data_IF_253103830819
#
_entry.id   IF_253103830819
#
_cell.length_a   1.000
_cell.length_b   1.000
_cell.length_c   1.000
_cell.angle_alpha   90.00
_cell.angle_beta   90.00
_cell.angle_gamma   90.00
#
_symmetry.space_group_name_H-M   'P 1'
#
loop_
_entity.id
_entity.type
_entity.pdbx_description
1 polymer ?
#
# COMPACT_ATOMS: atom_id res chain seq x y z
N UNK A 1 30.05 -55.55 -4.86
CA UNK A 1 31.22 -54.79 -5.50
C UNK A 1 30.52 -53.52 -5.75
N UNK A 2 30.69 -52.69 -5.45
CA UNK A 2 30.03 -50.91 -6.07
C UNK A 2 30.39 -51.37 -7.34
N UNK A 3 29.60 -50.73 -8.33
CA UNK A 3 29.89 -50.09 -9.72
C UNK A 3 30.62 -48.91 -10.18
N UNK A 4 31.66 -48.25 -9.29
CA UNK A 4 32.71 -47.55 -9.42
C UNK A 4 33.96 -47.91 -8.77
N UNK A 5 33.62 -49.16 -8.50
CA UNK A 5 34.89 -49.49 -7.93
C UNK A 5 36.27 -49.77 -9.10
N UNK A 6 37.72 -49.09 -8.70
CA UNK A 6 38.56 -49.40 -9.86
C UNK A 6 39.83 -50.04 -9.09
N UNK A 7 39.92 -51.02 -9.07
CA UNK A 7 40.79 -52.06 -8.51
C UNK A 7 40.52 -52.14 -6.88
N UNK A 8 41.37 -51.87 -5.90
CA UNK A 8 41.28 -52.19 -4.61
C UNK A 8 40.44 -50.69 -4.06
N UNK A 9 40.43 -49.91 -4.50
CA UNK A 9 40.13 -48.19 -4.57
C UNK A 9 39.07 -47.77 -5.29
N UNK A 10 38.23 -46.87 -4.67
CA UNK A 10 37.07 -46.22 -5.52
C UNK A 10 37.39 -44.91 -5.65
N UNK A 11 37.31 -44.30 -7.29
CA UNK A 11 37.29 -42.83 -7.71
C UNK A 11 36.16 -41.69 -7.36
N UNK A 12 36.81 -41.27 -6.21
CA UNK A 12 36.06 -40.26 -6.04
C UNK A 12 36.16 -38.75 -6.50
N UNK A 13 36.14 -38.61 -7.91
CA UNK A 13 36.25 -37.50 -8.47
C UNK A 13 34.79 -37.37 -9.12
N UNK A 14 34.76 -36.16 -8.43
CA UNK A 14 33.28 -35.82 -9.20
C UNK A 14 33.01 -35.84 -10.42
N UNK A 15 32.08 -36.49 -11.23
CA UNK A 15 31.92 -36.82 -12.66
C UNK A 15 32.01 -35.27 -13.29
N UNK A 16 32.52 -34.94 -14.42
CA UNK A 16 32.24 -33.52 -15.00
C UNK A 16 31.05 -33.59 -14.47
N UNK A 17 30.16 -31.76 -14.60
CA UNK A 17 29.11 -31.40 -14.36
C UNK A 17 29.04 -31.25 -16.43
N UNK A 18 27.96 -32.18 -16.94
CA UNK A 18 27.91 -32.21 -18.26
C UNK A 18 26.70 -31.19 -17.73
N UNK A 19 26.77 -29.41 -18.30
CA UNK A 19 25.79 -28.81 -18.06
C UNK A 19 24.80 -28.95 -20.03
N UNK A 20 23.76 -30.05 -19.33
CA UNK A 20 22.87 -30.27 -20.40
C UNK A 20 22.56 -28.99 -20.86
N UNK A 21 22.81 -28.24 -21.86
CA UNK A 21 22.07 -26.98 -22.61
C UNK A 21 20.96 -28.16 -22.82
N UNK A 22 19.99 -27.74 -22.32
CA UNK A 22 18.19 -27.92 -22.50
C UNK A 22 18.74 -26.62 -23.13
N UNK A 23 17.98 -27.22 -24.70
CA UNK A 23 17.54 -26.33 -25.70
C UNK A 23 16.10 -26.10 -25.36
N UNK A 24 15.83 -25.08 -24.60
CA UNK A 24 14.30 -24.78 -24.24
C UNK A 24 13.89 -24.17 -25.56
N UNK A 25 12.66 -25.32 -26.28
CA UNK A 25 11.93 -24.36 -27.21
C UNK A 25 11.70 -23.54 -26.76
N UNK A 26 11.45 -22.21 -27.48
CA UNK A 26 11.15 -21.01 -27.24
C UNK A 26 9.74 -20.85 -27.89
N UNK A 27 8.66 -20.74 -27.38
CA UNK A 27 7.52 -21.29 -27.52
C UNK A 27 7.69 -20.05 -27.24
N UNK A 28 6.94 -19.22 -28.65
CA UNK A 28 6.62 -17.92 -28.82
C UNK A 28 5.09 -17.79 -28.37
N UNK A 29 4.68 -16.80 -27.20
CA UNK A 29 3.49 -16.80 -26.52
C UNK A 29 2.12 -15.98 -27.67
N UNK A 30 1.44 -17.15 -28.14
CA UNK A 30 0.61 -16.22 -29.03
C UNK A 30 0.36 -14.83 -29.00
N UNK A 31 -0.06 -13.98 -29.70
CA UNK A 31 -0.33 -12.37 -29.25
C UNK A 31 -1.46 -12.48 -28.84
N UNK A 32 -0.98 -11.60 -27.77
CA UNK A 32 -2.50 -11.57 -26.88
C UNK A 32 -3.73 -10.80 -27.75
N UNK A 33 -4.77 -11.25 -27.25
CA UNK A 33 -6.05 -10.92 -28.11
C UNK A 33 -6.40 -9.33 -27.38
N UNK A 34 -5.89 -8.97 -26.01
CA UNK A 34 -6.57 -7.37 -25.83
C UNK A 34 -5.72 -6.59 -26.60
N UNK A 35 -4.64 -6.65 -27.69
CA UNK A 35 -3.63 -5.58 -28.04
C UNK A 35 -4.35 -6.21 -29.32
N UNK A 36 -5.58 -6.88 -30.06
CA UNK A 36 -6.29 -6.29 -30.89
C UNK A 36 -7.19 -5.12 -30.78
N UNK A 37 -7.55 -4.42 -32.27
CA UNK A 37 -7.88 -2.61 -32.26
C UNK A 37 -9.58 -3.51 -32.15
N UNK A 38 -10.36 -4.30 -32.48
CA UNK A 38 -11.66 -5.19 -32.19
C UNK A 38 -11.63 -5.70 -31.04
N UNK A 39 -10.73 -5.50 -30.24
CA UNK A 39 -11.15 -6.39 -28.48
C UNK A 39 -12.05 -5.53 -28.20
N UNK A 40 -12.94 -5.98 -27.29
CA UNK A 40 -14.28 -5.07 -27.15
C UNK A 40 -14.68 -6.15 -25.67
N UNK A 41 -14.23 -6.04 -24.84
CA UNK A 41 -14.37 -6.89 -23.85
C UNK A 41 -15.54 -6.24 -22.83
N UNK A 42 -16.44 -7.14 -23.16
CA UNK A 42 -17.59 -6.89 -22.28
C UNK A 42 -18.84 -6.01 -22.85
N UNK A 43 -18.43 -5.53 -24.39
CA UNK A 43 -19.68 -4.57 -24.47
C UNK A 43 -21.02 -4.90 -24.57
N UNK A 44 -21.15 -6.41 -25.15
CA UNK A 44 -22.83 -6.81 -24.95
C UNK A 44 -23.64 -6.43 -23.61
N UNK A 45 -22.44 -7.06 -22.47
CA UNK A 45 -22.67 -6.03 -21.53
C UNK A 45 -22.95 -4.64 -20.78
N UNK A 46 -21.91 -4.20 -21.36
CA UNK A 46 -22.13 -2.72 -21.29
C UNK A 46 -23.50 -2.12 -22.08
N UNK A 47 -23.59 -2.36 -23.09
CA UNK A 47 -24.70 -1.94 -23.55
C UNK A 47 -26.12 -2.38 -23.34
N UNK A 48 -26.27 -3.74 -22.70
CA UNK A 48 -27.69 -4.04 -21.99
C UNK A 48 -27.29 -3.68 -20.24
N UNK A 49 -25.96 -2.73 -19.86
CA UNK A 49 -26.39 -2.09 -18.56
C UNK A 49 -27.25 -1.42 -18.10
N UNK A 50 -27.93 -1.26 -17.36
CA UNK A 50 -29.15 0.12 -17.50
C UNK A 50 -28.56 1.56 -16.97
N UNK A 51 -27.17 1.02 -16.26
CA UNK A 51 -26.57 2.35 -15.45
C UNK A 51 -27.50 3.17 -15.02
N UNK A 52 -28.15 2.16 -13.13
CA UNK A 52 -29.05 2.96 -13.26
C UNK A 52 -29.24 4.45 -12.40
N UNK A 53 -29.22 5.37 -13.55
CA UNK A 53 -28.40 6.60 -13.13
C UNK A 53 -29.52 7.41 -12.03
N UNK A 54 -28.75 8.79 -11.45
CA UNK A 54 -29.57 9.12 -10.28
C UNK A 54 -30.73 10.26 -11.57
N UNK A 55 -31.77 10.47 -10.45
CA UNK A 55 -32.58 11.64 -10.94
C UNK A 55 -31.91 12.64 -9.92
N UNK A 56 -32.38 14.06 -10.09
CA UNK A 56 -31.60 15.19 -9.60
C UNK A 56 -32.35 15.22 -7.94
N UNK A 57 -33.35 14.45 -7.74
CA UNK A 57 -34.37 14.26 -6.50
C UNK A 57 -33.51 13.29 -5.94
N UNK A 58 -33.53 12.52 -6.10
CA UNK A 58 -32.60 11.11 -6.14
C UNK A 58 -31.17 11.53 -4.82
N UNK A 59 -30.40 12.47 -5.63
CA UNK A 59 -29.70 12.90 -5.14
C UNK A 59 -29.54 13.55 -4.25
N UNK A 60 -30.43 14.60 -4.29
CA UNK A 60 -30.90 16.00 -3.19
C UNK A 60 -30.75 14.55 -1.88
N UNK A 61 -32.17 13.62 -2.05
CA UNK A 61 -32.10 12.86 -0.96
C UNK A 61 -31.31 12.24 -0.42
N UNK A 62 -30.04 11.41 -1.14
CA UNK A 62 -28.97 10.64 -0.82
C UNK A 62 -28.70 11.86 -0.13
N UNK A 63 -28.15 12.83 -0.51
CA UNK A 63 -27.46 14.14 0.64
C UNK A 63 -27.57 14.20 1.53
N UNK A 64 -29.41 14.31 1.74
CA UNK A 64 -30.17 14.75 3.06
C UNK A 64 -30.08 13.46 4.06
N UNK A 65 -29.95 12.50 3.62
CA UNK A 65 -29.61 11.07 4.49
C UNK A 65 -28.11 10.65 4.45
N UNK A 66 -27.29 11.20 4.07
CA UNK A 66 -25.97 11.63 4.39
C UNK A 66 -24.82 10.13 4.02
N UNK A 67 -26.11 9.54 2.79
CA UNK A 67 -25.18 8.15 2.24
C UNK A 67 -23.84 8.69 1.66
N UNK A 68 -22.59 7.81 1.72
CA UNK A 68 -21.73 7.78 1.09
C UNK A 68 -21.90 7.57 -0.53
N UNK A 69 -20.82 8.09 -1.64
CA UNK A 69 -20.87 7.80 -3.05
C UNK A 69 -19.46 7.31 -2.40
N UNK A 70 -19.27 6.04 -3.85
CA UNK A 70 -18.03 5.74 -3.88
C UNK A 70 -17.46 5.74 -5.31
N UNK A 71 -16.59 6.66 -5.36
CA UNK A 71 -16.28 7.16 -6.84
C UNK A 71 -14.70 6.58 -7.02
N UNK A 72 -14.31 6.83 -8.25
CA UNK A 72 -13.25 6.49 -8.84
C UNK A 72 -13.02 7.50 -10.11
N UNK A 73 -12.18 7.50 -10.64
CA UNK A 73 -11.48 7.74 -12.26
C UNK A 73 -10.84 7.73 -13.17
N UNK A 74 -11.12 7.29 -14.62
CA UNK A 74 -10.51 6.58 -15.84
C UNK A 74 -9.90 8.03 -16.50
N UNK A 75 -9.04 7.74 -17.13
CA UNK A 75 -8.43 9.21 -17.57
C UNK A 75 -7.35 8.26 -18.65
N UNK A 76 -7.97 8.76 -20.31
CA UNK A 76 -7.15 8.35 -21.81
C UNK A 76 -7.42 9.92 -22.54
N UNK A 77 -6.30 9.98 -22.90
CA UNK A 77 -6.11 11.26 -24.05
C UNK A 77 -7.50 11.70 -25.00
N UNK A 78 -8.50 10.82 -24.68
CA UNK A 78 -9.47 11.60 -25.60
C UNK A 78 -10.59 11.09 -24.54
N UNK A 79 -10.89 10.35 -23.77
CA UNK A 79 -11.60 10.53 -22.35
C UNK A 79 -11.41 10.50 -21.16
N UNK A 80 -12.50 11.12 -20.25
CA UNK A 80 -12.05 11.53 -19.00
C UNK A 80 -13.17 11.10 -18.26
N UNK A 81 -13.35 10.57 -17.52
CA UNK A 81 -14.98 10.08 -17.04
C UNK A 81 -14.55 9.84 -15.13
N UNK A 82 -15.84 10.08 -14.65
CA UNK A 82 -15.35 10.17 -13.02
C UNK A 82 -16.55 9.73 -12.91
N UNK A 83 -16.93 8.57 -12.27
CA UNK A 83 -18.10 7.66 -11.80
C UNK A 83 -18.75 7.82 -10.35
N UNK A 84 -19.97 7.37 -10.08
CA UNK A 84 -20.06 7.31 -8.57
C UNK A 84 -21.30 6.23 -8.26
N UNK A 85 -21.01 5.31 -7.54
CA UNK A 85 -22.15 4.26 -7.18
C UNK A 85 -22.02 4.13 -5.44
N UNK A 86 -23.58 4.52 -5.38
CA UNK A 86 -24.26 4.76 -3.95
C UNK A 86 -24.45 3.33 -3.56
N UNK A 87 -24.00 3.49 -2.31
CA UNK A 87 -23.65 1.81 -1.64
C UNK A 87 -25.29 0.92 -1.78
N UNK A 88 -26.43 1.26 -1.31
CA UNK A 88 -27.77 0.85 -0.69
C UNK A 88 -28.11 0.24 -2.10
N UNK A 89 -28.67 1.21 -2.94
CA UNK A 89 -29.74 1.43 -4.09
C UNK A 89 -28.84 0.99 -5.47
N UNK A 90 -27.66 0.66 -5.77
CA UNK A 90 -26.94 0.93 -6.85
C UNK A 90 -26.77 1.72 -8.18
N UNK A 91 -27.67 2.53 -7.36
CA UNK A 91 -27.34 4.07 -8.69
C UNK A 91 -26.51 4.64 -8.85
N UNK A 92 -26.10 5.15 -10.09
CA UNK A 92 -24.93 5.25 -10.63
C UNK A 92 -25.10 6.38 -11.20
N UNK A 93 -23.68 7.79 -10.87
CA UNK A 93 -23.76 9.03 -11.58
C UNK A 93 -22.32 8.82 -12.23
N UNK A 94 -22.12 9.19 -13.97
CA UNK A 94 -20.96 9.39 -14.17
C UNK A 94 -20.67 10.24 -14.61
N UNK A 95 -19.98 11.28 -14.95
CA UNK A 95 -19.47 12.46 -15.62
C UNK A 95 -18.69 12.16 -16.52
N UNK A 96 -18.60 12.27 -17.57
CA UNK A 96 -18.00 11.90 -18.97
C UNK A 96 -17.13 13.33 -19.60
N UNK A 97 -15.99 13.17 -20.39
CA UNK A 97 -15.81 14.23 -21.38
C UNK A 97 -15.41 13.66 -22.52
N UNK A 98 -15.32 13.95 -23.28
CA UNK A 98 -14.68 13.74 -24.76
C UNK A 98 -15.39 14.71 -25.91
N UNK A 99 -14.97 14.43 -27.08
CA UNK A 99 -15.48 15.55 -28.57
C UNK A 99 -16.31 15.40 -28.69
N UNK A 100 -17.18 16.18 -27.91
CA UNK A 100 -18.74 17.06 -28.45
C UNK A 100 -19.27 16.73 -27.37
N UNK A 101 -18.70 16.01 -25.88
CA UNK A 101 -19.06 16.05 -25.00
C UNK A 101 -18.54 16.70 -23.40
N UNK A 102 -19.20 17.87 -23.17
CA UNK A 102 -18.54 18.21 -22.35
C UNK A 102 -18.48 17.82 -20.79
N UNK A 103 -17.65 18.27 -19.91
CA UNK A 103 -18.08 17.93 -18.23
C UNK A 103 -19.22 18.99 -17.86
N UNK A 104 -20.11 18.50 -17.41
CA UNK A 104 -21.10 19.33 -15.78
C UNK A 104 -19.96 19.47 -14.60
N UNK A 105 -19.39 20.15 -15.18
CA UNK A 105 -18.42 20.55 -14.01
C UNK A 105 -19.52 21.19 -12.64
N UNK A 106 -20.44 22.09 -12.89
CA UNK A 106 -21.60 22.83 -11.74
C UNK A 106 -21.81 21.60 -10.83
N UNK A 107 -22.10 20.52 -11.84
CA UNK A 107 -22.78 19.48 -11.19
C UNK A 107 -21.92 18.55 -10.13
N UNK A 108 -20.64 18.38 -10.84
CA UNK A 108 -19.33 17.50 -10.16
C UNK A 108 -19.31 18.27 -8.90
N UNK A 109 -18.65 19.53 -9.14
CA UNK A 109 -18.26 20.36 -8.07
C UNK A 109 -19.42 20.26 -7.20
N UNK A 110 -20.77 20.24 -7.16
CA UNK A 110 -21.42 20.28 -6.31
C UNK A 110 -21.63 18.76 -5.26
N UNK A 111 -21.41 17.67 -5.95
CA UNK A 111 -21.58 16.70 -5.53
C UNK A 111 -20.39 15.77 -4.71
N UNK A 112 -18.53 16.31 -5.12
CA UNK A 112 -18.12 16.64 -4.33
C UNK A 112 -18.08 17.49 -3.48
N UNK A 113 -18.50 18.69 -3.52
CA UNK A 113 -18.57 19.29 -2.04
C UNK A 113 -19.68 19.11 -0.97
N UNK A 114 -20.81 17.96 -1.46
CA UNK A 114 -22.22 17.82 -0.98
C UNK A 114 -22.05 16.47 0.06
N UNK A 115 -21.26 15.61 -0.71
CA UNK A 115 -21.40 14.25 -0.11
C UNK A 115 -19.85 13.53 0.62
N UNK A 116 -20.19 12.58 1.36
CA UNK A 116 -19.07 12.10 1.55
C UNK A 116 -18.82 10.79 0.69
N UNK A 117 -17.38 11.65 0.05
CA UNK A 117 -17.20 10.32 -1.43
C UNK A 117 -16.00 9.33 -0.59
N UNK A 118 -16.10 7.70 -0.53
CA UNK A 118 -15.01 7.30 -0.67
C UNK A 118 -14.44 6.31 -1.91
N UNK A 119 -13.05 6.59 -1.78
CA UNK A 119 -12.18 6.06 -2.71
C UNK A 119 -10.84 5.34 -2.33
N UNK A 120 -10.29 4.70 -3.31
CA UNK A 120 -8.87 3.74 -3.49
C UNK A 120 -7.90 4.49 -4.18
N UNK A 121 -6.78 4.81 -3.07
CA UNK A 121 -5.65 5.60 -3.57
C UNK A 121 -6.69 7.38 -3.80
N UNK A 122 -7.47 7.56 -3.50
CA UNK A 122 -7.96 8.84 -3.99
C UNK A 122 -7.80 9.82 -3.68
N UNK A 123 -7.13 10.04 -2.83
CA UNK A 123 -6.19 11.77 -2.17
C UNK A 123 -5.08 11.66 -2.92
N UNK A 124 -4.85 10.53 -3.72
CA UNK A 124 -2.89 11.07 -4.46
C UNK A 124 -3.22 10.87 -5.82
N UNK A 125 -4.81 10.21 -6.15
CA UNK A 125 -4.33 10.56 -7.89
C UNK A 125 -6.00 11.29 -8.16
N UNK A 126 -7.44 10.52 -7.67
CA UNK A 126 -8.96 11.17 -7.97
C UNK A 126 -9.03 12.49 -7.95
N UNK A 127 -8.90 12.58 -6.49
CA UNK A 127 -8.76 13.86 -6.20
C UNK A 127 -8.52 15.20 -6.81
N UNK A 128 -7.50 15.47 -7.12
CA UNK A 128 -6.45 15.58 -7.51
C UNK A 128 -6.45 15.79 -9.27
N UNK A 129 -6.99 15.23 -10.05
CA UNK A 129 -7.57 14.49 -11.14
C UNK A 129 -8.81 15.31 -11.49
N UNK A 130 -10.15 14.89 -10.50
CA UNK A 130 -11.18 16.00 -10.21
C UNK A 130 -11.00 17.10 -10.06
N UNK A 131 -10.31 17.91 -9.29
CA UNK A 131 -10.06 19.42 -9.50
C UNK A 131 -9.30 20.15 -11.07
N UNK A 132 -8.37 19.26 -11.50
CA UNK A 132 -8.13 19.42 -12.35
C UNK A 132 -9.56 19.60 -13.54
N UNK A 133 -9.83 18.74 -13.39
CA UNK A 133 -11.04 18.70 -14.02
C UNK A 133 -12.02 19.51 -14.13
N UNK A 134 -12.48 19.99 -12.99
CA UNK A 134 -13.41 20.94 -12.12
C UNK A 134 -13.19 22.39 -12.16
N UNK A 135 -11.25 22.30 -12.70
CA UNK A 135 -10.65 23.85 -13.48
C UNK A 135 -11.09 24.39 -14.71
N UNK A 136 -11.28 23.34 -15.29
CA UNK A 136 -11.78 23.34 -17.07
C UNK A 136 -10.73 22.80 -17.78
N UNK A 137 -9.84 22.15 -17.31
CA UNK A 137 -8.86 21.40 -17.93
C UNK A 137 -9.16 20.52 -18.99
N UNK A 138 -8.81 20.36 -20.08
CA UNK A 138 -9.44 19.08 -21.45
C UNK A 138 -8.62 17.64 -21.04
N UNK A 139 -9.26 16.87 -21.82
CA UNK A 139 -8.95 15.07 -21.29
C UNK A 139 -7.15 15.33 -21.99
N UNK A 140 -7.12 15.62 -22.70
CA UNK A 140 -5.04 15.90 -22.81
C UNK A 140 -4.45 16.22 -21.97
N UNK A 141 -4.79 17.34 -21.27
CA UNK A 141 -4.16 18.21 -20.05
C UNK A 141 -4.29 17.02 -19.02
N UNK A 142 -5.62 16.37 -18.81
CA UNK A 142 -5.80 15.76 -17.88
C UNK A 142 -4.69 14.17 -17.89
N UNK A 143 -4.50 13.99 -18.97
CA UNK A 143 -3.87 12.53 -19.67
C UNK A 143 -2.36 13.06 -19.18
N UNK A 144 -1.90 13.97 -19.41
CA UNK A 144 -0.43 14.64 -19.06
C UNK A 144 -0.41 14.62 -17.69
N UNK A 145 -1.05 14.90 -16.87
CA UNK A 145 -1.19 15.08 -15.12
C UNK A 145 -1.52 13.55 -14.67
N UNK A 146 -2.23 12.53 -15.38
CA UNK A 146 -1.94 11.13 -15.07
C UNK A 146 -1.22 10.87 -15.34
N UNK A 147 0.09 11.01 -16.34
CA UNK A 147 1.42 10.82 -16.40
C UNK A 147 2.01 11.06 -15.61
N UNK A 148 1.79 12.43 -15.03
CA UNK A 148 2.88 13.07 -14.36
C UNK A 148 3.07 11.97 -12.81
N UNK A 149 1.65 12.03 -12.07
CA UNK A 149 1.12 11.33 -11.01
C UNK A 149 1.82 9.84 -11.34
N UNK A 150 1.50 9.03 -12.16
CA UNK A 150 1.38 7.73 -11.88
C UNK A 150 3.03 7.02 -12.54
N UNK A 151 3.39 8.21 -14.04
CA UNK A 151 4.71 7.36 -14.65
C UNK A 151 5.99 8.31 -13.30
N UNK A 152 5.91 9.25 -13.67
CA UNK A 152 6.71 10.38 -13.01
C UNK A 152 6.78 10.53 -11.40
N UNK A 153 5.82 9.55 -10.80
CA UNK A 153 5.35 9.39 -9.25
C UNK A 153 5.34 11.31 -8.67
N UNK A 154 4.97 12.14 -9.31
CA UNK A 154 4.74 13.00 -8.95
C UNK A 154 3.64 13.02 -7.49
N UNK A 155 3.99 13.87 -6.54
CA UNK A 155 2.62 14.04 -5.65
C UNK A 155 1.63 14.95 -6.43
N UNK A 156 0.17 14.51 -6.26
CA UNK A 156 -1.10 15.31 -6.93
C UNK A 156 -1.07 16.78 -6.52
N UNK A 157 -0.36 16.81 -5.22
CA UNK A 157 -0.19 18.63 -4.94
C UNK A 157 0.15 19.28 -5.87
N UNK A 158 1.58 18.25 -6.41
CA UNK A 158 2.75 19.07 -7.04
C UNK A 158 2.15 19.40 -8.53
N UNK A 159 1.62 18.55 -8.47
CA UNK A 159 0.63 18.63 -10.58
C UNK A 159 -0.39 19.96 -10.72
N UNK A 160 -1.25 20.41 -9.27
CA UNK A 160 -2.14 21.19 -9.21
C UNK A 160 -1.21 22.28 -9.20
N UNK A 161 -0.58 22.36 -8.20
CA UNK A 161 0.52 23.70 -7.99
C UNK A 161 1.19 24.21 -9.25
N UNK A 162 0.99 23.78 -10.61
CA UNK A 162 1.95 23.72 -11.79
C UNK A 162 0.43 24.61 -12.62
N UNK A 163 -0.63 24.57 -12.18
CA UNK A 163 -1.71 25.22 -13.16
C UNK A 163 -2.28 25.72 -11.82
N UNK A 164 -1.61 26.39 -10.97
CA UNK A 164 -1.72 27.21 -9.60
C UNK A 164 -3.06 27.19 -9.14
N UNK A 165 -3.59 25.66 -8.77
CA UNK A 165 -4.61 25.22 -7.70
C UNK A 165 -3.75 24.67 -6.56
N UNK A 166 -5.34 24.47 -5.76
CA UNK A 166 -4.61 23.89 -4.69
C UNK A 166 -5.50 22.65 -4.57
N UNK A 167 -5.16 21.93 -3.34
CA UNK A 167 -5.66 20.41 -3.02
C UNK A 167 -7.18 20.56 -2.57
N UNK A 168 -8.19 20.16 -2.80
CA UNK A 168 -9.26 20.74 -2.48
C UNK A 168 -9.60 20.47 -0.94
N UNK A 169 -10.53 20.46 -0.09
CA UNK A 169 -10.95 20.06 1.36
C UNK A 169 -12.40 19.78 0.98
N UNK A 170 -12.20 18.18 0.37
CA UNK A 170 -13.64 17.29 0.02
C UNK A 170 -13.62 16.51 1.38
N UNK A 171 -14.84 16.19 1.58
CA UNK A 171 -15.09 15.18 2.80
C UNK A 171 -15.29 13.42 1.93
N UNK A 172 -13.76 13.12 2.31
CA UNK A 172 -13.30 12.14 1.57
C UNK A 172 -12.85 11.30 2.25
N UNK A 173 -12.62 10.17 2.06
CA UNK A 173 -11.96 8.37 2.69
C UNK A 173 -11.58 7.89 1.71
N UNK A 174 -10.02 8.15 2.23
CA UNK A 174 -9.31 7.14 1.23
C UNK A 174 -8.70 5.70 1.77
N UNK A 175 -9.39 4.91 1.25
CA UNK A 175 -9.32 3.04 1.71
C UNK A 175 -7.77 2.61 1.80
N UNK A 176 -6.88 3.08 0.69
CA UNK A 176 -5.69 2.55 0.83
C UNK A 176 -5.02 2.43 1.85
N UNK A 177 -5.05 3.03 2.97
CA UNK A 177 -3.95 2.96 4.15
C UNK A 177 -4.66 2.82 5.56
N UNK A 178 -6.16 2.63 4.94
CA UNK A 178 -7.09 1.59 6.02
C UNK A 178 -6.96 0.27 6.16
N UNK A 179 -6.67 -0.38 4.37
CA UNK A 179 -7.07 -1.45 4.21
C UNK A 179 -5.94 -2.45 5.18
N UNK A 180 -5.02 -3.26 5.30
CA UNK A 180 -4.66 -4.22 5.58
C UNK A 180 -3.01 -4.25 5.10
N UNK A 181 -1.58 -4.17 4.65
CA UNK A 181 -1.04 -4.54 4.06
C UNK A 181 -0.72 -3.97 3.15
N UNK A 182 0.49 -3.86 2.13
CA UNK A 182 0.49 -2.84 0.62
C UNK A 182 -0.12 -4.14 -0.37
N UNK A 183 -1.19 -3.89 -0.89
CA UNK A 183 -1.84 -4.41 -1.96
C UNK A 183 -2.73 -3.43 -3.08
N UNK A 184 -3.16 -3.85 -4.03
CA UNK A 184 -3.65 -2.79 -5.35
C UNK A 184 -4.99 -3.34 -4.67
N UNK A 185 -6.37 -2.35 -5.38
CA UNK A 185 -7.68 -2.25 -5.31
C UNK A 185 -8.03 -4.21 -5.91
N UNK A 186 -7.74 -4.08 -6.84
CA UNK A 186 -7.97 -5.79 -7.54
C UNK A 186 -7.95 -6.88 -6.72
N UNK A 187 -6.75 -6.53 -5.87
CA UNK A 187 -5.62 -7.86 -4.87
C UNK A 187 -7.30 -7.79 -3.64
N UNK A 188 -7.62 -6.83 -2.97
CA UNK A 188 -8.56 -6.43 -2.04
C UNK A 188 -9.79 -6.76 -2.79
N UNK A 189 -10.17 -6.52 -3.62
CA UNK A 189 -11.73 -6.92 -4.00
C UNK A 189 -11.59 -8.70 -4.15
N UNK A 190 -10.47 -9.39 -4.46
CA UNK A 190 -10.60 -10.47 -4.85
C UNK A 190 -10.93 -11.25 -3.00
N UNK A 191 -9.99 -10.74 -2.18
CA UNK A 191 -10.07 -10.92 -0.72
C UNK A 191 -11.38 -10.51 -0.39
N UNK A 192 -11.97 -9.34 -0.95
CA UNK A 192 -13.44 -8.79 -0.21
C UNK A 192 -14.38 -9.89 -1.30
N UNK A 193 -13.84 -10.69 -1.79
CA UNK A 193 -15.27 -12.11 -2.94
C UNK A 193 -15.95 -10.78 -3.71
N UNK A 194 -15.15 -10.07 -4.60
CA UNK A 194 -15.84 -8.92 -5.35
C UNK A 194 -16.35 -10.05 -6.86
N UNK A 195 -17.50 -9.82 -7.32
CA UNK A 195 -17.75 -10.76 -7.96
C UNK A 195 -17.09 -11.19 -9.47
N UNK A 196 -16.53 -9.42 -9.84
CA UNK A 196 -15.95 -9.08 -10.78
C UNK A 196 -14.35 -8.98 -10.70
N UNK A 197 -13.17 -9.63 -10.89
CA UNK A 197 -11.88 -8.66 -11.28
C UNK A 197 -11.53 -8.66 -12.96
N UNK A 198 -10.74 -8.13 -13.05
CA UNK A 198 -10.53 -7.46 -14.30
C UNK A 198 -9.62 -6.31 -13.82
N UNK A 199 -7.81 -6.22 -15.49
CA UNK A 199 -7.35 -5.31 -15.41
C UNK A 199 -8.12 -4.49 -16.16
N UNK A 200 -7.36 -3.23 -16.83
CA UNK A 200 -7.69 -1.93 -17.54
C UNK A 200 -8.16 -2.73 -18.67
N UNK A 201 -9.77 -2.52 -19.38
CA UNK A 201 -9.72 -2.88 -20.73
C UNK A 201 -8.92 -2.88 -21.91
N UNK A 202 -8.37 -1.47 -21.41
CA UNK A 202 -7.41 -1.20 -23.18
C UNK A 202 -6.03 -0.79 -22.13
N UNK A 203 -4.30 -0.49 -22.95
CA UNK A 203 -3.54 0.16 -22.82
C UNK A 203 -4.07 1.42 -22.45
N UNK A 204 -3.00 2.10 -21.31
CA UNK A 204 -3.20 3.57 -21.07
C UNK A 204 -2.52 4.59 -22.17
N UNK A 205 -2.73 5.20 -22.44
CA UNK A 205 -2.74 6.18 -23.40
C UNK A 205 -3.12 5.62 -25.00
N UNK A 206 -4.49 4.63 -25.07
CA UNK A 206 -5.17 4.62 -26.13
C UNK A 206 -5.80 5.57 -26.62
N UNK A 207 -5.82 6.21 -27.73
CA UNK A 207 -7.16 6.59 -27.97
C UNK A 207 -8.29 6.09 -28.61
N UNK A 208 -9.29 6.13 -27.43
CA UNK A 208 -10.45 4.87 -27.36
C UNK A 208 -11.89 5.38 -28.81
N UNK A 209 -12.22 4.42 -29.01
CA UNK A 209 -13.55 4.67 -29.72
C UNK A 209 -14.41 4.83 -28.80
N UNK A 210 -15.88 5.03 -29.49
CA UNK A 210 -16.88 5.43 -28.80
C UNK A 210 -17.43 3.98 -27.77
N UNK A 211 -17.16 2.47 -28.22
CA UNK A 211 -17.66 1.27 -27.77
C UNK A 211 -16.30 0.79 -26.65
N UNK A 212 -15.04 1.48 -26.83
CA UNK A 212 -14.35 1.36 -25.92
C UNK A 212 -14.23 2.02 -24.64
N UNK A 213 -15.01 3.37 -25.24
CA UNK A 213 -15.14 4.34 -23.92
C UNK A 213 -16.13 3.60 -23.29
N UNK A 214 -17.48 3.00 -23.64
CA UNK A 214 -18.69 2.42 -23.17
C UNK A 214 -17.79 1.23 -22.20
N UNK A 215 -17.09 0.53 -22.87
CA UNK A 215 -16.03 -0.63 -22.19
C UNK A 215 -15.36 -0.06 -21.00
N UNK A 216 -14.82 0.73 -20.73
CA UNK A 216 -14.22 1.93 -19.89
C UNK A 216 -15.22 1.77 -18.96
N UNK A 217 -16.38 2.69 -19.34
CA UNK A 217 -17.00 3.06 -18.27
C UNK A 217 -17.41 1.69 -17.49
N UNK A 218 -18.19 0.61 -18.19
CA UNK A 218 -18.66 -0.41 -17.72
C UNK A 218 -17.48 -1.04 -16.96
N UNK A 219 -16.32 -1.24 -16.76
CA UNK A 219 -15.48 -1.87 -16.14
C UNK A 219 -15.32 -1.00 -14.77
N UNK A 220 -15.29 0.00 -15.22
CA UNK A 220 -15.25 1.20 -13.91
C UNK A 220 -16.46 0.73 -12.81
N UNK A 221 -17.82 1.22 -13.39
CA UNK A 221 -18.46 0.59 -12.62
C UNK A 221 -19.23 -0.17 -12.02
N UNK A 222 -18.89 -1.00 -13.01
CA UNK A 222 -18.95 -3.24 -11.84
C UNK A 222 -18.00 -3.58 -12.06
N UNK A 223 -16.73 -3.19 -12.04
CA UNK A 223 -15.49 -3.52 -11.40
C UNK A 223 -15.19 -2.82 -10.20
N UNK A 224 -14.27 -1.89 -10.59
CA UNK A 224 -13.71 -1.29 -9.54
C UNK A 224 -14.50 0.00 -8.71
N UNK A 225 -15.10 0.55 -8.61
CA UNK A 225 -16.73 0.67 -8.02
C UNK A 225 -16.98 -0.24 -7.07
N UNK A 226 -17.46 -1.36 -7.72
CA UNK A 226 -18.13 -2.78 -6.61
C UNK A 226 -16.88 -3.06 -5.80
N UNK A 227 -15.44 -3.25 -6.07
CA UNK A 227 -14.52 -3.51 -5.19
C UNK A 227 -15.08 -3.01 -4.10
N UNK A 228 -14.36 -1.38 -4.33
CA UNK A 228 -13.98 0.09 -3.03
C UNK A 228 -15.18 -0.39 -2.51
N UNK A 229 -16.81 -0.40 -3.13
CA UNK A 229 -17.75 -1.01 -2.07
C UNK A 229 -17.62 -1.98 -1.10
N UNK A 230 -17.17 -3.12 -1.81
CA UNK A 230 -16.92 -4.36 -0.57
C UNK A 230 -15.60 -4.34 -0.12
N UNK A 231 -14.52 -3.62 -0.25
CA UNK A 231 -13.38 -3.57 0.48
C UNK A 231 -14.21 -2.82 1.49
N UNK A 232 -14.99 -1.34 1.47
CA UNK A 232 -15.14 -0.65 2.35
C UNK A 232 -16.27 -1.25 3.16
N UNK A 233 -16.99 -2.11 2.93
CA UNK A 233 -18.29 -2.95 3.58
C UNK A 233 -17.53 -3.57 5.09
N UNK A 234 -16.06 -4.29 4.43
CA UNK A 234 -14.95 -4.75 5.20
C UNK A 234 -14.55 -4.28 6.18
N UNK A 235 -14.41 -2.87 5.74
CA UNK A 235 -13.40 -1.66 6.53
C UNK A 235 -14.19 -1.20 7.70
N UNK A 236 -15.31 -1.38 7.46
CA UNK A 236 -17.17 -0.77 8.34
C UNK A 236 -16.35 -0.86 9.96
N UNK A 237 -15.68 -1.78 10.38
CA UNK A 237 -15.14 -1.47 11.75
C UNK A 237 -13.85 -0.55 12.31
N UNK A 238 -13.30 -0.54 11.05
CA UNK A 238 -11.99 0.29 11.18
C UNK A 238 -12.10 1.97 10.77
N UNK A 239 -13.48 2.33 10.19
CA UNK A 239 -13.67 3.06 9.74
C UNK A 239 -14.14 4.16 11.31
N UNK A 240 -15.10 2.89 11.41
CA UNK A 240 -16.66 3.68 12.79
C UNK A 240 -15.49 4.09 13.93
N UNK A 241 -14.05 3.28 14.05
CA UNK A 241 -13.49 3.97 15.32
C UNK A 241 -12.88 4.83 15.11
N UNK A 242 -12.28 4.67 13.67
CA UNK A 242 -11.84 6.36 13.23
C UNK A 242 -12.47 7.22 13.39
N UNK A 243 -13.33 7.23 12.67
CA UNK A 243 -14.73 8.33 12.73
C UNK A 243 -15.31 8.74 14.05
N UNK A 244 -14.94 7.93 15.41
CA UNK A 244 -15.03 8.19 16.86
C UNK A 244 -14.03 8.93 17.40
N UNK A 245 -12.78 7.93 17.15
CA UNK A 245 -11.45 8.86 17.65
C UNK A 245 -11.40 10.41 17.08
N UNK A 246 -11.78 10.28 15.39
CA UNK A 246 -11.75 12.06 15.01
C UNK A 246 -12.80 13.09 15.70
N UNK A 247 -13.85 12.23 16.08
CA UNK A 247 -14.45 13.04 16.95
C UNK A 247 -14.37 13.46 18.41
N UNK A 248 -13.37 12.84 18.55
CA UNK A 248 -12.65 12.99 20.27
C UNK A 248 -11.53 13.86 20.17
N UNK A 249 -10.79 13.90 19.15
CA UNK A 249 -9.42 14.40 18.89
C UNK A 249 -9.50 15.16 18.41
N UNK A 250 -10.98 15.77 17.29
CA UNK A 250 -11.08 16.92 16.59
C UNK A 250 -10.01 17.10 14.99
N UNK A 251 -9.64 16.06 14.93
CA UNK A 251 -8.86 15.18 13.80
C UNK A 251 -9.28 14.32 12.45
N UNK A 252 -9.01 14.72 11.44
CA UNK A 252 -9.21 13.67 10.56
C UNK A 252 -8.94 12.23 10.59
N UNK A 253 -9.12 11.28 10.59
CA UNK A 253 -8.18 9.82 10.99
C UNK A 253 -8.71 8.90 10.41
N UNK A 254 -9.91 9.09 9.62
CA UNK A 254 -10.99 8.17 8.81
C UNK A 254 -10.04 7.80 7.70
N UNK A 255 -9.04 8.33 6.70
CA UNK A 255 -8.00 8.08 5.83
C UNK A 255 -6.70 7.38 6.08
N UNK A 256 -6.41 7.52 7.80
CA UNK A 256 -5.06 7.28 7.89
C UNK A 256 -5.32 5.48 8.68
N UNK A 257 -3.77 4.85 8.56
CA UNK A 257 -3.09 4.02 8.92
C UNK A 257 -3.29 4.04 10.44
N UNK A 258 -3.16 3.17 11.16
CA UNK A 258 -2.80 2.72 12.45
C UNK A 258 -1.63 3.33 13.19
N UNK A 259 -0.57 3.52 12.45
CA UNK A 259 0.49 3.97 12.89
C UNK A 259 0.44 5.69 12.59
N UNK A 260 -0.18 6.24 11.69
CA UNK A 260 -0.72 7.24 11.37
C UNK A 260 -1.76 8.24 12.24
N UNK A 261 -2.52 7.44 13.08
CA UNK A 261 -3.89 7.37 13.99
C UNK A 261 -2.60 7.81 15.23
N UNK A 262 -1.87 6.72 15.42
CA UNK A 262 -0.68 6.71 16.94
C UNK A 262 0.06 8.04 17.03
N UNK A 263 0.55 8.24 15.72
CA UNK A 263 1.52 9.47 15.71
C UNK A 263 0.65 10.84 15.99
N UNK A 264 -0.70 10.80 15.24
CA UNK A 264 -1.49 12.55 15.24
C UNK A 264 -1.83 12.06 16.86
N UNK A 265 -2.15 11.35 17.36
CA UNK A 265 -2.78 10.95 19.06
C UNK A 265 -1.85 11.57 19.87
N UNK A 266 -0.32 11.20 19.77
CA UNK A 266 0.53 11.09 20.69
C UNK A 266 1.29 12.57 20.33
N UNK A 267 0.81 13.06 19.25
CA UNK A 267 1.59 14.52 19.11
C UNK A 267 0.64 15.51 19.83
N UNK A 268 -0.88 15.42 19.79
CA UNK A 268 -1.99 16.03 19.96
C UNK A 268 -1.71 15.50 21.70
N UNK A 269 -1.43 14.66 22.10
CA UNK A 269 -1.13 14.57 23.82
C UNK A 269 -0.29 15.71 24.01
N UNK A 270 0.77 15.38 23.36
CA UNK A 270 2.31 16.20 23.53
C UNK A 270 2.10 17.59 23.42
N UNK A 271 1.83 17.95 22.48
CA UNK A 271 1.23 19.58 22.36
C UNK A 271 0.46 19.77 23.05
N UNK A 272 -0.70 19.38 23.51
CA UNK A 272 -1.54 19.50 25.00
C UNK A 272 -0.64 19.48 26.32
N UNK A 273 0.48 18.39 26.34
CA UNK A 273 1.19 18.79 28.04
C UNK A 273 1.90 19.57 28.00
N UNK A 274 2.66 20.21 26.92
CA UNK A 274 3.91 20.63 26.58
C UNK A 274 3.83 22.24 26.15
N UNK A 275 2.73 22.16 25.42
CA UNK A 275 2.46 23.87 24.11
C UNK A 275 3.57 23.61 23.00
N UNK A 276 3.97 22.34 22.46
CA UNK A 276 4.75 22.74 21.86
C UNK A 276 4.31 21.35 20.93
N UNK A 277 4.67 21.54 19.51
CA UNK A 277 4.22 20.25 18.64
C UNK A 277 5.87 19.17 18.87
N UNK A 278 5.68 18.18 18.32
CA UNK A 278 7.04 17.01 18.37
C UNK A 278 7.74 17.59 16.73
N UNK A 279 8.47 17.70 17.12
CA UNK A 279 9.23 17.95 15.90
C UNK A 279 10.41 17.02 15.71
N UNK A 280 10.46 16.68 14.02
CA UNK A 280 11.44 15.41 13.99
C UNK A 280 12.83 16.29 14.15
N UNK A 281 13.87 14.77 14.68
CA UNK A 281 15.40 15.15 15.23
C UNK A 281 15.35 15.39 13.63
N UNK A 282 16.72 16.65 13.71
CA UNK A 282 17.80 16.69 13.07
C UNK A 282 18.52 15.50 13.16
N UNK A 283 19.49 14.40 12.28
CA UNK A 283 20.75 13.57 12.54
C UNK A 283 21.69 13.42 11.63
N UNK A 284 22.47 13.83 12.29
CA UNK A 284 23.94 14.29 11.37
C UNK A 284 24.33 12.90 10.65
N UNK A 285 24.17 12.90 9.32
CA UNK A 285 24.80 12.23 8.59
C UNK A 285 26.33 12.06 8.60
N UNK A 286 26.44 10.59 8.80
CA UNK A 286 28.17 10.73 9.09
C UNK A 286 28.59 10.53 10.69
N UNK A 287 27.12 10.66 11.16
CA UNK A 287 27.28 11.09 12.96
C UNK A 287 27.44 9.50 13.46
N UNK A 288 27.43 9.18 14.67
CA UNK A 288 28.26 7.97 15.20
C UNK A 288 27.36 8.24 16.69
N UNK A 289 26.63 7.04 16.87
CA UNK A 289 26.00 6.50 18.10
C UNK A 289 26.81 4.92 18.51
N UNK A 290 26.22 4.97 19.82
CA UNK A 290 26.82 3.76 20.36
C UNK A 290 25.55 3.04 20.58
N UNK A 291 25.71 1.90 21.59
CA UNK A 291 25.01 0.77 21.65
C UNK A 291 25.07 1.25 23.70
N UNK A 292 24.15 1.56 23.99
CA UNK A 292 24.24 1.15 25.60
C UNK A 292 23.15 -0.05 25.93
N UNK A 293 24.26 -1.29 26.79
CA UNK A 293 23.31 -2.20 27.23
C UNK A 293 22.38 -2.12 28.12
N UNK A 294 20.85 -2.45 28.63
CA UNK A 294 20.46 -2.51 29.40
C UNK A 294 21.42 -3.05 30.22
N UNK A 295 20.98 -2.45 31.84
CA UNK A 295 21.80 -2.99 33.58
C UNK A 295 21.49 -4.70 33.54
N UNK A 296 20.55 -4.93 33.08
CA UNK A 296 19.57 -6.22 33.19
C UNK A 296 20.32 -7.09 32.06
N UNK A 297 20.63 -6.98 30.83
CA UNK A 297 21.38 -7.61 30.23
C UNK A 297 22.59 -8.24 30.40
N UNK A 298 22.32 -9.31 30.39
CA UNK A 298 23.76 -10.59 31.44
C UNK A 298 23.23 -12.01 30.92
N UNK A 299 24.59 -12.31 30.24
CA UNK A 299 24.76 -13.48 29.50
C UNK A 299 25.61 -14.51 30.48
N UNK A 300 25.80 -15.53 30.39
CA UNK A 300 26.29 -16.85 31.37
C UNK A 300 27.44 -17.83 30.22
N UNK A 301 27.26 -17.52 29.01
CA UNK A 301 28.30 -18.18 28.24
C UNK A 301 29.65 -17.36 27.65
N UNK A 302 30.73 -17.37 27.68
CA UNK A 302 31.42 -17.01 27.23
C UNK A 302 31.21 -16.18 25.73
N UNK A 303 30.97 -17.04 24.59
CA UNK A 303 30.63 -16.48 23.63
C UNK A 303 29.60 -15.07 23.42
N UNK A 304 28.60 -14.91 24.13
CA UNK A 304 27.59 -14.17 24.52
C UNK A 304 28.33 -12.78 24.69
N UNK A 305 28.92 -13.14 26.37
CA UNK A 305 29.56 -12.06 26.79
C UNK A 305 30.60 -11.44 26.07
N UNK A 306 31.53 -12.45 25.44
CA UNK A 306 32.38 -11.48 24.42
C UNK A 306 31.57 -10.37 23.31
N UNK A 307 30.70 -11.20 22.73
CA UNK A 307 29.62 -10.91 21.73
C UNK A 307 29.19 -9.37 22.01
N UNK A 308 28.47 -9.68 23.57
CA UNK A 308 28.14 -7.96 23.90
C UNK A 308 29.13 -6.95 23.91
N UNK A 309 30.07 -7.86 24.96
CA UNK A 309 31.41 -6.46 24.76
C UNK A 309 32.07 -5.85 23.29
N UNK A 310 31.94 -7.10 22.46
CA UNK A 310 32.22 -6.23 21.27
C UNK A 310 31.09 -5.56 20.46
N UNK A 311 29.85 -5.49 20.77
CA UNK A 311 28.51 -4.36 20.05
C UNK A 311 28.31 -3.48 20.96
N UNK A 312 29.09 -3.07 22.61
CA UNK A 312 28.58 -2.24 23.02
C UNK A 312 30.33 -1.32 22.63
N UNK A 313 31.52 -1.99 22.10
CA UNK A 313 32.52 -1.41 22.28
C UNK A 313 32.39 -1.23 20.69
N UNK A 314 31.06 -1.23 19.76
CA UNK A 314 31.48 -0.60 18.05
C UNK A 314 30.54 0.72 18.12
N UNK A 315 31.07 1.64 17.13
CA UNK A 315 30.51 2.75 16.77
C UNK A 315 29.37 2.22 15.39
N UNK A 316 27.86 2.92 15.66
CA UNK A 316 27.02 2.91 15.04
C UNK A 316 26.85 4.04 14.07
N UNK A 317 27.39 3.98 12.47
CA UNK A 317 27.36 5.22 11.82
C UNK A 317 25.89 5.58 11.30
N UNK A 318 25.65 6.43 11.44
CA UNK A 318 24.09 6.92 10.72
C UNK A 318 24.74 7.34 8.80
N UNK A 319 23.97 6.87 8.14
CA UNK A 319 24.13 7.00 6.42
C UNK A 319 23.32 8.06 6.35
N UNK A 320 23.73 8.47 4.91
CA UNK A 320 23.03 9.43 4.06
C UNK A 320 21.65 9.75 4.15
N UNK A 321 20.64 8.44 4.59
CA UNK A 321 19.25 8.48 4.98
C UNK A 321 18.68 8.46 6.05
N UNK A 322 19.68 9.28 7.09
CA UNK A 322 19.40 9.04 8.50
C UNK A 322 19.08 7.66 9.34
N UNK A 323 19.35 6.43 8.30
CA UNK A 323 19.21 5.17 8.99
C UNK A 323 20.92 4.68 9.80
N UNK A 324 20.16 3.94 10.57
CA UNK A 324 21.78 3.41 11.46
C UNK A 324 22.46 1.70 10.69
N UNK A 325 23.48 2.52 10.29
CA UNK A 325 24.18 1.47 9.49
C UNK A 325 24.90 0.26 10.58
N UNK A 326 24.43 -1.25 9.70
CA UNK A 326 25.17 -2.61 11.04
C UNK A 326 26.43 -2.37 11.17
N UNK A 327 27.12 -2.67 12.37
CA UNK A 327 28.79 -2.45 12.57
C UNK A 327 29.31 -3.71 11.71
N UNK A 328 30.93 -3.85 11.51
CA UNK A 328 31.03 -5.04 11.35
C UNK A 328 30.95 -6.23 12.20
N UNK A 329 31.18 -5.69 13.21
CA UNK A 329 30.77 -6.43 14.36
C UNK A 329 29.91 -8.07 14.02
N UNK A 330 28.83 -6.97 14.22
CA UNK A 330 27.64 -7.85 14.17
C UNK A 330 26.98 -8.31 12.28
N UNK A 331 27.97 -7.80 11.64
CA UNK A 331 27.56 -8.84 9.91
C UNK A 331 28.68 -9.99 10.38
N UNK A 332 29.50 -9.71 10.67
CA UNK A 332 30.65 -11.23 11.01
C UNK A 332 29.92 -12.43 11.78
N UNK A 333 29.19 -11.36 12.85
CA UNK A 333 28.85 -12.52 13.94
C UNK A 333 27.89 -13.61 13.42
N UNK A 334 28.50 -14.75 14.31
CA UNK A 334 27.83 -15.94 14.06
C UNK A 334 27.88 -16.58 15.22
N UNK A 335 26.67 -16.89 16.03
CA UNK A 335 26.23 -17.29 17.04
C UNK A 335 25.94 -18.96 17.04
N UNK A 336 26.59 -19.45 17.72
CA UNK A 336 26.05 -20.70 17.89
C UNK A 336 25.37 -21.39 19.06
N UNK A 337 23.94 -21.55 18.74
CA UNK A 337 23.16 -22.16 19.69
C UNK A 337 22.44 -23.18 19.98
N UNK A 338 22.98 -24.48 20.42
CA UNK A 338 23.11 -25.93 20.11
C UNK A 338 23.40 -26.11 18.91
N UNK A 339 22.50 -26.66 18.27
CA UNK A 339 22.93 -26.94 16.49
C UNK A 339 22.80 -25.88 15.55
N UNK A 340 22.12 -24.80 16.10
CA UNK A 340 22.03 -23.96 14.86
C UNK A 340 22.51 -22.82 15.11
N UNK A 341 22.99 -22.18 14.10
CA UNK A 341 24.21 -20.69 13.70
C UNK A 341 22.57 -19.76 13.18
N UNK A 342 22.85 -18.82 14.27
CA UNK A 342 22.07 -17.42 14.43
C UNK A 342 23.36 -16.41 14.04
N UNK A 343 23.24 -15.50 12.65
CA UNK A 343 23.31 -14.06 12.67
C UNK A 343 22.45 -12.66 13.11
N UNK A 344 22.99 -11.73 13.36
CA UNK A 344 22.72 -10.44 13.91
C UNK A 344 22.16 -9.70 12.25
N UNK A 345 20.91 -9.04 12.97
CA UNK A 345 20.37 -8.17 12.28
C UNK A 345 20.28 -6.90 13.31
N UNK A 346 19.92 -5.57 12.71
CA UNK A 346 19.77 -4.54 13.31
C UNK A 346 18.26 -4.77 14.09
N UNK A 347 18.01 -5.46 13.61
CA UNK A 347 16.17 -5.40 14.03
C UNK A 347 15.72 -6.73 14.95
N UNK A 348 16.52 -7.41 14.82
CA UNK A 348 16.86 -9.30 15.38
C UNK A 348 17.84 -9.89 15.41
N UNK A 349 17.21 -11.16 15.57
CA UNK A 349 18.46 -12.60 15.33
C UNK A 349 17.55 -13.05 14.09
N UNK A 350 18.31 -13.77 13.57
CA UNK A 350 18.04 -14.62 12.24
C UNK A 350 18.81 -15.79 12.33
N UNK A 351 18.24 -17.09 12.33
CA UNK A 351 18.76 -18.46 12.20
C UNK A 351 19.13 -18.93 10.79
N UNK A 352 19.47 -19.67 10.09
CA UNK A 352 20.58 -19.65 8.75
C UNK A 352 20.01 -20.99 7.93
N UNK A 353 19.33 -21.72 8.43
CA UNK A 353 18.57 -22.93 8.04
C UNK A 353 17.78 -22.17 6.91
N UNK A 354 17.60 -23.12 6.40
CA UNK A 354 16.65 -23.28 4.72
C UNK A 354 15.26 -23.25 4.72
N UNK A 355 15.09 -24.60 5.73
CA UNK A 355 13.72 -24.67 6.46
C UNK A 355 14.26 -25.75 7.13
N UNK A 356 13.58 -26.42 8.21
CA UNK A 356 13.40 -26.96 9.42
C UNK A 356 12.15 -27.23 9.82
N UNK A 357 11.50 -28.58 10.58
CA UNK A 357 10.35 -29.14 11.03
C UNK A 357 10.92 -29.58 12.22
N UNK A 358 10.20 -29.87 13.23
CA UNK A 358 9.85 -29.93 14.59
C UNK A 358 8.85 -31.21 14.32
N UNK A 359 9.07 -31.84 15.20
CA UNK A 359 8.01 -32.79 15.68
C UNK A 359 7.98 -33.30 17.75
N UNK A 360 6.30 -32.85 18.14
CA UNK A 360 6.66 -33.29 19.65
C UNK A 360 6.52 -35.03 19.26
N UNK A 361 7.08 -35.07 20.94
CA UNK A 361 7.22 -37.02 21.36
C UNK A 361 7.07 -36.60 22.41
N UNK A 362 6.74 -38.10 23.16
CA UNK A 362 5.91 -38.38 24.47
C UNK A 362 6.83 -37.67 25.62
N UNK A 363 8.21 -37.15 25.75
CA UNK A 363 8.39 -36.42 26.39
C UNK A 363 9.08 -34.91 26.23
N UNK A 364 8.48 -34.46 25.14
CA UNK A 364 8.43 -33.00 24.58
C UNK A 364 7.16 -32.40 24.31
N UNK A 365 6.80 -30.94 24.32
CA UNK A 365 5.96 -30.47 23.85
C UNK A 365 6.51 -29.34 22.81
N UNK A 366 6.04 -29.06 21.77
CA UNK A 366 6.07 -27.57 21.15
C UNK A 366 4.96 -26.32 21.50
N UNK A 367 6.01 -25.27 21.60
CA UNK A 367 5.43 -24.34 22.79
C UNK A 367 5.73 -23.21 21.63
N UNK A 368 4.66 -22.38 21.01
CA UNK A 368 4.77 -21.16 20.72
C UNK A 368 4.62 -20.02 22.16
N UNK A 369 4.91 -19.18 22.04
CA UNK A 369 5.23 -17.73 22.90
C UNK A 369 5.03 -16.77 22.11
N UNK A 370 3.97 -16.13 21.30
CA UNK A 370 3.26 -15.04 21.29
C UNK A 370 3.34 -13.82 22.42
N UNK A 371 4.30 -12.86 22.70
CA UNK A 371 4.34 -12.01 23.69
C UNK A 371 3.79 -10.68 23.22
N UNK A 372 3.07 -10.25 23.77
CA UNK A 372 2.33 -9.08 23.52
C UNK A 372 3.37 -7.71 24.15
N UNK A 373 3.44 -6.55 23.49
CA UNK A 373 4.39 -5.39 23.54
C UNK A 373 5.67 -5.60 23.99
N UNK A 374 6.73 -6.22 23.32
CA UNK A 374 7.64 -6.59 23.75
C UNK A 374 8.41 -5.04 23.36
N UNK A 375 8.54 -4.29 22.44
CA UNK A 375 9.17 -3.01 21.89
C UNK A 375 8.44 -2.01 23.07
N UNK A 376 7.36 -1.88 23.01
CA UNK A 376 6.58 -0.76 24.38
C UNK A 376 7.21 -1.64 25.64
N UNK A 377 7.52 -2.04 26.16
CA UNK A 377 8.04 -2.78 27.66
C UNK A 377 9.44 -2.58 27.72
N UNK A 378 10.33 -2.38 26.31
CA UNK A 378 11.62 -2.22 26.74
C UNK A 378 11.93 -0.54 26.59
N UNK A 379 10.83 0.05 25.64
CA UNK A 379 10.87 1.63 25.50
C UNK A 379 11.00 2.26 27.54
N UNK A 380 9.51 1.64 27.65
CA UNK A 380 8.78 1.98 28.80
C UNK A 380 10.27 1.33 30.34
N UNK A 381 10.44 0.35 30.22
CA UNK A 381 11.27 -0.09 31.36
C UNK A 381 13.05 0.22 30.73
N UNK A 382 13.05 0.51 29.53
CA UNK A 382 14.77 1.22 29.86
C UNK A 382 14.58 3.28 29.90
N UNK A 383 13.09 3.66 29.75
CA UNK A 383 12.81 5.09 29.99
C UNK A 383 13.85 5.62 28.49
N UNK A 384 13.34 4.99 27.18
CA UNK A 384 13.47 5.72 26.51
C UNK A 384 12.96 6.79 25.94
N UNK A 385 13.39 7.86 25.26
CA UNK A 385 12.53 8.77 24.78
C UNK A 385 13.38 9.29 23.70
N UNK A 386 12.98 10.16 22.50
CA UNK A 386 13.53 10.83 21.93
C UNK A 386 14.16 12.17 22.70
N UNK A 387 15.29 12.54 22.52
CA UNK A 387 15.93 13.39 23.61
C UNK A 387 15.27 15.10 23.02
N UNK A 388 14.99 15.55 21.92
CA UNK A 388 13.91 16.45 21.35
C UNK A 388 12.37 16.66 22.11
N UNK A 389 12.10 15.60 22.49
CA UNK A 389 11.07 15.53 23.05
C UNK A 389 10.81 15.93 25.01
N UNK A 390 11.90 16.14 25.20
CA UNK A 390 11.70 16.14 26.36
C UNK A 390 12.54 15.09 27.72
#
# INVERSE_FOLDING_TARGET
>A
MRADAVGLFWDDTPPPRVKAVKERERITPPEPTWLDPGYLPGLEQAKAWPFHDFTDQELTEAVLEQQPLFFDVECYPNYFLVSFLQHKTGRVLCFEMYEGQPLDIPKLRWVMGAFLTVGFNSLRYDCPMVALACAGMDTQTLYEATQAIIVHEQRGWQVLQRYGLQQPKWNTIDLIEVAPLEAGLKSYGGRANSPRMQDLPFLPGTTLTADQMLCVKYYNVAGDLTATQRLYEVLVPQLELRAKMSAEWGLDLRSKSDAQIAEAIIGAEYTRHTGQRPQRAEVDAGGVVRYWAPHYLRYEGEQLQGLLQQITGADFRIAESGKVEMPDVMKKARIRLGRTIYKLGIGGLHSMEKGMTHYADEGHVLVDKDVTSYYPSIILGLGLYPPQLG
#
